data_IF_570210845530
#
_entry.id   IF_570210845530
#
_cell.length_a   1.000
_cell.length_b   1.000
_cell.length_c   1.000
_cell.angle_alpha   90.00
_cell.angle_beta   90.00
_cell.angle_gamma   90.00
#
_symmetry.space_group_name_H-M   'P 1'
#
loop_
_entity.id
_entity.type
_entity.pdbx_description
1 polymer ?
#
# COMPACT_ATOMS: atom_id res chain seq x y z
N UNK A 1 3.70 31.92 8.27
CA UNK A 1 5.50 30.87 8.94
C UNK A 1 5.20 30.04 8.32
N UNK A 2 5.50 29.93 7.08
CA UNK A 2 5.29 28.55 6.02
C UNK A 2 6.69 27.84 6.41
N UNK A 3 6.16 26.53 6.92
CA UNK A 3 7.28 25.35 7.01
C UNK A 3 7.84 25.13 5.58
N UNK A 4 9.06 25.35 5.69
CA UNK A 4 9.56 24.59 4.36
C UNK A 4 9.78 22.37 4.59
N UNK A 5 9.07 22.54 3.59
CA UNK A 5 8.91 21.08 3.15
C UNK A 5 10.34 20.68 2.60
N UNK A 6 10.81 19.75 3.01
CA UNK A 6 12.54 19.58 3.34
C UNK A 6 11.89 18.66 1.87
N UNK A 7 12.31 19.09 0.75
CA UNK A 7 12.57 18.71 -0.03
C UNK A 7 14.12 17.83 -0.73
N UNK A 8 13.84 16.30 -0.49
CA UNK A 8 14.80 15.58 -0.94
C UNK A 8 14.87 15.02 -2.22
N UNK A 9 15.75 14.95 -2.66
CA UNK A 9 16.08 14.71 -4.40
C UNK A 9 15.91 13.19 -4.40
N UNK A 10 14.83 12.81 -5.13
CA UNK A 10 14.45 11.13 -4.89
C UNK A 10 15.38 10.59 -6.05
N UNK A 11 16.29 10.74 -6.48
CA UNK A 11 16.98 10.31 -8.20
C UNK A 11 17.58 9.37 -8.32
N UNK A 12 17.75 8.72 -6.57
CA UNK A 12 18.35 7.24 -6.58
C UNK A 12 18.02 6.34 -5.57
N UNK A 13 16.42 5.58 -5.64
CA UNK A 13 16.50 5.11 -4.25
C UNK A 13 16.05 3.81 -4.70
N UNK A 14 16.21 2.88 -5.51
CA UNK A 14 15.66 1.50 -5.59
C UNK A 14 16.37 0.15 -5.95
N UNK A 15 17.78 0.59 -6.46
CA UNK A 15 18.63 -0.57 -6.74
C UNK A 15 19.61 -1.31 -5.65
N UNK A 16 19.77 -0.29 -4.27
CA UNK A 16 20.84 -0.88 -3.29
C UNK A 16 19.91 -0.97 -2.03
N UNK A 17 20.16 -2.16 -1.04
CA UNK A 17 19.84 -1.22 0.38
C UNK A 17 21.20 -0.48 1.00
N UNK A 18 20.91 0.90 1.26
CA UNK A 18 22.05 1.81 1.20
C UNK A 18 21.94 2.87 1.21
N UNK A 19 20.95 3.38 0.30
CA UNK A 19 21.11 4.29 -0.60
C UNK A 19 21.13 5.84 -0.61
N UNK A 20 20.95 5.78 0.84
CA UNK A 20 21.06 7.09 1.38
C UNK A 20 22.49 7.51 1.74
N UNK A 21 23.55 8.21 1.36
CA UNK A 21 24.47 8.64 2.56
C UNK A 21 24.24 9.23 3.49
N UNK A 22 24.70 7.94 4.61
CA UNK A 22 24.74 7.94 6.53
C UNK A 22 23.59 7.31 6.86
N UNK A 23 22.31 6.49 5.89
CA UNK A 23 21.74 5.86 6.32
C UNK A 23 21.76 4.35 6.37
N UNK A 24 22.11 3.44 7.06
CA UNK A 24 22.18 1.78 7.12
C UNK A 24 21.21 1.76 7.57
N UNK A 25 20.25 0.50 6.96
CA UNK A 25 19.62 0.16 7.09
C UNK A 25 19.22 -1.03 8.66
N UNK A 26 18.43 -0.77 9.55
CA UNK A 26 18.86 -1.35 10.53
C UNK A 26 17.82 -2.78 10.60
N UNK A 27 18.63 -3.23 11.15
CA UNK A 27 17.58 -5.16 12.03
C UNK A 27 16.66 -4.48 12.63
N UNK A 28 16.40 -3.15 13.24
CA UNK A 28 15.05 -2.81 13.75
C UNK A 28 14.12 -2.56 12.26
N UNK A 29 14.54 -1.58 11.54
CA UNK A 29 13.70 -1.44 10.48
C UNK A 29 13.26 -2.37 9.76
N UNK A 30 14.03 -3.56 9.28
CA UNK A 30 13.76 -5.20 8.82
C UNK A 30 12.67 -5.70 9.84
N UNK A 31 12.53 -5.46 11.02
CA UNK A 31 11.52 -5.85 11.86
C UNK A 31 10.32 -5.31 11.72
N UNK A 32 10.38 -3.66 11.59
CA UNK A 32 9.20 -2.52 11.44
C UNK A 32 8.86 -3.67 9.75
N UNK A 33 9.53 -3.76 8.60
CA UNK A 33 9.27 -4.17 7.44
C UNK A 33 8.19 -5.40 7.68
N UNK A 34 8.73 -6.45 8.20
CA UNK A 34 8.11 -7.68 8.14
C UNK A 34 7.17 -7.65 8.79
N UNK A 35 6.72 -6.64 10.02
CA UNK A 35 5.23 -6.50 10.80
C UNK A 35 4.28 -5.58 10.01
N UNK A 36 4.64 -4.76 8.97
CA UNK A 36 3.70 -4.10 8.09
C UNK A 36 3.46 -4.71 6.62
N UNK A 37 4.31 -5.49 6.10
CA UNK A 37 3.77 -7.20 5.02
C UNK A 37 3.15 -7.75 5.61
N UNK A 38 3.61 -8.95 6.92
CA UNK A 38 2.37 -9.81 7.26
C UNK A 38 0.72 -9.47 7.54
N UNK A 39 0.91 -7.87 7.90
CA UNK A 39 -0.93 -7.55 8.26
C UNK A 39 -0.95 -6.87 6.82
N UNK A 40 -0.11 -6.73 5.54
CA UNK A 40 -0.46 -6.34 4.62
C UNK A 40 -0.84 -7.71 3.82
N UNK A 41 -0.43 -8.89 3.79
CA UNK A 41 -0.69 -9.91 3.46
C UNK A 41 -2.07 -10.17 3.92
N UNK A 42 -2.20 -10.06 5.15
CA UNK A 42 -3.40 -10.61 6.06
C UNK A 42 -4.87 -9.87 5.60
N UNK A 43 -4.65 -8.49 5.52
CA UNK A 43 -5.44 -7.53 4.74
C UNK A 43 -6.21 -8.13 3.17
N UNK A 44 -5.19 -8.40 2.63
CA UNK A 44 -5.74 -9.05 1.50
C UNK A 44 -6.10 -10.13 1.10
N UNK A 45 -6.01 -11.20 2.09
CA UNK A 45 -6.59 -12.45 2.53
C UNK A 45 -8.05 -12.12 3.00
N UNK A 46 -8.54 -11.20 3.55
CA UNK A 46 -9.06 -10.96 4.39
C UNK A 46 -10.27 -10.34 3.41
N UNK A 47 -9.93 -9.47 2.53
CA UNK A 47 -10.50 -9.44 0.87
C UNK A 47 -10.82 -10.26 0.56
N UNK A 48 -10.46 -11.43 0.13
CA UNK A 48 -10.93 -12.14 -0.25
C UNK A 48 -11.78 -13.12 -0.04
N UNK A 49 -11.66 -13.37 1.38
CA UNK A 49 -12.91 -13.79 2.39
C UNK A 49 -14.10 -13.07 2.08
N UNK A 50 -13.66 -11.84 2.20
CA UNK A 50 -15.58 -10.79 2.54
C UNK A 50 -16.34 -10.98 1.19
N UNK A 51 -15.58 -11.54 0.11
CA UNK A 51 -16.43 -11.69 -1.02
C UNK A 51 -17.61 -13.12 -0.43
N UNK A 52 -17.04 -13.88 0.09
CA UNK A 52 -17.89 -15.13 0.12
C UNK A 52 -18.91 -14.83 0.99
N UNK A 53 -19.12 -13.64 1.69
CA UNK A 53 -19.81 -13.20 2.42
C UNK A 53 -20.91 -11.76 2.35
N UNK A 54 -19.99 -11.64 0.68
CA UNK A 54 -21.39 -10.58 0.18
C UNK A 54 -20.75 -8.90 0.82
N UNK A 55 -19.57 -8.86 1.03
CA UNK A 55 -19.27 -7.85 2.61
C UNK A 55 -18.16 -7.20 1.13
N UNK A 56 -18.44 -6.64 0.16
CA UNK A 56 -17.95 -5.90 -0.86
C UNK A 56 -17.26 -4.37 -0.79
N UNK A 57 -18.03 -4.15 0.14
CA UNK A 57 -17.70 -2.48 0.07
C UNK A 57 -15.89 -2.89 1.50
N UNK A 58 -16.49 -3.62 2.61
CA UNK A 58 -15.72 -4.19 3.39
C UNK A 58 -14.07 -5.06 2.62
N UNK A 59 -14.14 -5.76 1.19
CA UNK A 59 -13.47 -6.45 0.65
C UNK A 59 -12.40 -5.13 -0.44
N UNK A 60 -13.30 -4.18 -0.98
CA UNK A 60 -12.76 -2.67 -1.19
C UNK A 60 -11.54 -1.96 -0.67
N UNK A 61 -12.37 -2.19 0.70
CA UNK A 61 -11.28 -1.23 1.49
C UNK A 61 -9.95 -2.12 2.28
N UNK A 62 -10.24 -3.32 2.28
CA UNK A 62 -9.12 -4.13 3.11
C UNK A 62 -7.87 -4.13 1.67
N UNK A 63 -8.86 -4.19 0.59
CA UNK A 63 -7.88 -4.04 -0.84
C UNK A 63 -6.95 -2.87 -0.74
N UNK A 64 -7.58 -1.69 -0.71
CA UNK A 64 -6.84 -0.36 -0.46
C UNK A 64 -5.97 -0.46 0.86
N UNK A 65 -6.04 -0.66 2.19
CA UNK A 65 -5.48 -1.46 3.24
C UNK A 65 -4.32 -2.18 3.00
N UNK A 66 -4.16 -3.29 2.41
CA UNK A 66 -3.29 -4.11 2.01
C UNK A 66 -1.98 -3.64 1.59
N UNK A 67 -2.71 -2.64 0.38
CA UNK A 67 -1.80 -1.98 -0.79
C UNK A 67 -0.65 -1.10 0.28
N UNK A 68 -1.11 0.35 0.85
CA UNK A 68 -1.01 1.16 2.22
C UNK A 68 0.00 0.45 3.12
N UNK A 69 -0.63 -0.84 3.21
CA UNK A 69 0.72 -1.49 4.78
C UNK A 69 1.49 -2.40 3.46
N UNK A 70 1.80 -2.70 2.69
CA UNK A 70 2.74 -2.83 1.73
C UNK A 70 3.58 -2.14 1.57
N UNK A 71 3.21 -0.83 0.78
CA UNK A 71 4.19 0.16 0.36
C UNK A 71 4.59 0.92 1.75
N UNK A 72 4.05 1.33 2.94
CA UNK A 72 4.75 1.37 4.05
C UNK A 72 6.02 0.56 4.66
N UNK A 73 5.59 -1.12 4.48
CA UNK A 73 6.25 -1.53 4.49
C UNK A 73 7.48 -1.73 3.69
N UNK A 74 7.39 -1.34 2.82
CA UNK A 74 9.00 -1.34 1.86
C UNK A 74 9.41 0.02 1.95
N UNK A 75 8.71 1.25 2.49
CA UNK A 75 9.28 2.73 3.06
C UNK A 75 10.36 2.40 4.13
N UNK A 76 9.57 1.77 5.14
CA UNK A 76 10.30 1.28 6.70
C UNK A 76 11.29 0.37 6.19
N UNK A 77 11.59 -0.51 5.50
CA UNK A 77 12.81 -1.19 4.89
C UNK A 77 13.69 -0.28 3.88
N UNK A 78 13.48 0.65 3.43
CA UNK A 78 14.78 1.65 2.78
C UNK A 78 15.15 2.14 4.10
N UNK A 79 14.82 2.77 5.93
CA UNK A 79 15.22 3.06 6.48
C UNK A 79 14.66 4.73 6.85
N UNK A 80 13.66 4.57 5.95
CA UNK A 80 12.95 5.93 6.20
C UNK A 80 11.67 5.91 7.15
N UNK A 81 11.42 6.71 7.95
CA UNK A 81 9.99 7.09 8.87
C UNK A 81 8.94 6.70 7.90
N UNK A 82 7.84 5.96 8.75
CA UNK A 82 6.91 5.19 8.04
C UNK A 82 5.91 6.61 7.87
N UNK A 83 5.20 7.31 6.84
CA UNK A 83 4.77 8.14 6.89
C UNK A 83 3.01 8.09 7.36
N UNK A 84 2.99 8.96 7.99
CA UNK A 84 1.32 8.72 8.10
C UNK A 84 -0.14 9.58 7.53
N UNK A 85 -0.09 8.87 5.78
CA UNK A 85 -0.85 8.75 5.30
C UNK A 85 -1.45 7.75 4.82
N UNK A 86 -2.48 7.98 4.06
CA UNK A 86 -3.38 7.43 3.37
C UNK A 86 -3.74 7.17 1.90
N UNK A 87 -2.97 8.02 1.14
CA UNK A 87 -2.72 8.39 -0.39
C UNK A 87 -1.56 7.08 -0.67
N UNK A 88 -1.93 6.52 -1.16
CA UNK A 88 -1.11 5.47 -1.84
C UNK A 88 -0.24 5.67 -3.05
N UNK A 89 -1.02 6.44 -3.65
CA UNK A 89 -0.67 6.66 -5.03
C UNK A 89 0.81 7.61 -4.57
N UNK A 90 1.15 8.46 -3.61
CA UNK A 90 1.93 9.13 -3.25
C UNK A 90 3.09 8.34 -2.65
N UNK A 91 2.92 7.01 -2.03
CA UNK A 91 3.27 6.22 -1.37
C UNK A 91 4.00 5.64 -2.79
N UNK A 92 3.27 4.78 -3.84
CA UNK A 92 4.16 4.46 -5.00
C UNK A 92 4.56 4.96 -5.64
N UNK A 93 4.59 6.29 -5.88
CA UNK A 93 5.47 7.63 -6.16
C UNK A 93 6.82 7.78 -5.61
N UNK A 94 6.68 7.67 -4.06
CA UNK A 94 8.27 7.88 -3.28
C UNK A 94 8.74 6.43 -3.90
N UNK A 95 7.93 5.48 -3.63
CA UNK A 95 9.14 3.88 -4.23
C UNK A 95 9.18 3.37 -5.55
N UNK A 96 9.27 5.13 -6.54
CA UNK A 96 9.29 4.38 -7.53
C UNK A 96 8.52 3.68 -8.45
N UNK A 97 7.69 3.22 -8.04
CA UNK A 97 6.40 2.07 -8.89
C UNK A 97 6.39 2.31 -10.23
N UNK A 98 6.29 2.00 -11.44
CA UNK A 98 6.00 2.08 -12.69
C UNK A 98 4.41 2.44 -12.76
N UNK A 99 4.01 3.28 -13.77
CA UNK A 99 2.94 3.90 -14.51
C UNK A 99 1.55 2.63 -14.43
N UNK A 100 2.06 2.07 -14.96
CA UNK A 100 1.25 0.70 -14.56
C UNK A 100 0.49 0.07 -13.13
N UNK A 101 1.74 -0.07 -12.50
CA UNK A 101 1.13 -0.31 -11.08
C UNK A 101 0.73 0.79 -10.72
N UNK A 102 0.89 2.34 -10.48
CA UNK A 102 0.49 3.16 -9.88
C UNK A 102 -0.91 3.56 -10.76
N UNK A 103 -1.17 3.30 -11.98
CA UNK A 103 -2.93 3.00 -12.39
C UNK A 103 -3.57 2.03 -11.03
N UNK A 104 -3.18 0.79 -11.05
CA UNK A 104 -3.87 -0.19 -9.87
C UNK A 104 -3.70 0.48 -8.88
N UNK A 105 -3.19 1.29 -8.04
CA UNK A 105 -2.86 1.94 -7.50
C UNK A 105 -4.12 2.74 -7.09
N UNK A 106 -4.20 3.90 -8.26
CA UNK A 106 -4.88 4.69 -8.22
C UNK A 106 -6.29 4.34 -8.16
N UNK A 107 -6.98 3.37 -8.69
CA UNK A 107 -8.02 2.42 -9.11
C UNK A 107 -8.77 1.93 -7.50
N UNK A 108 -7.74 1.79 -6.82
CA UNK A 108 -7.86 1.67 -5.00
C UNK A 108 -8.35 2.52 -4.09
N UNK A 109 -7.39 3.61 -4.65
CA UNK A 109 -7.37 5.34 -3.78
C UNK A 109 -8.40 5.87 -3.09
N UNK A 110 -9.64 5.98 -4.15
CA UNK A 110 -10.83 6.52 -3.50
C UNK A 110 -11.85 5.38 -2.80
N UNK A 111 -11.19 4.11 -2.10
CA UNK A 111 -12.19 3.10 -1.75
C UNK A 111 -11.82 3.50 0.43
N UNK A 112 -10.51 4.40 -0.14
CA UNK A 112 -10.05 4.29 1.49
C UNK A 112 -11.87 5.20 2.15
N UNK A 113 -12.35 6.31 1.41
CA UNK A 113 -13.01 6.49 1.71
C UNK A 113 -14.47 6.10 1.14
N UNK A 114 -15.10 6.01 0.03
CA UNK A 114 -15.93 5.42 -0.54
C UNK A 114 -16.47 4.24 0.08
N UNK A 115 -15.74 3.44 0.64
CA UNK A 115 -16.22 2.47 1.14
C UNK A 115 -16.49 2.56 2.63
N UNK A 116 -16.20 3.88 3.03
CA UNK A 116 -17.09 3.47 4.87
C UNK A 116 -17.41 5.22 5.24
N UNK A 117 -17.45 6.06 4.36
CA UNK A 117 -18.28 7.73 4.98
C UNK A 117 -19.38 7.24 3.50
N UNK A 118 -20.61 7.38 4.88
CA UNK A 118 -22.17 7.62 3.87
C UNK A 118 -22.31 9.03 3.13
N UNK A 119 -21.15 9.75 3.95
CA UNK A 119 -21.43 11.53 3.69
C UNK A 119 -20.58 11.80 2.63
N UNK A 120 -19.85 11.17 1.89
CA UNK A 120 -18.99 11.31 0.83
C UNK A 120 -19.19 11.52 -0.54
N UNK A 121 -20.66 10.70 -0.77
CA UNK A 121 -21.14 10.74 -1.79
C UNK A 121 -22.84 10.36 -1.53
N UNK A 122 -23.69 10.02 -2.74
CA UNK A 122 -25.31 10.95 -2.30
C UNK A 122 -25.64 8.73 -2.63
N UNK A 123 -25.05 8.14 -2.47
CA UNK A 123 -24.71 6.57 -1.83
C UNK A 123 -24.40 6.23 -0.91
N UNK A 124 -25.39 5.13 -0.41
CA UNK A 124 -24.40 4.66 1.13
C UNK A 124 -23.11 3.50 0.40
N UNK A 125 -22.27 3.33 1.31
CA UNK A 125 -21.10 3.04 1.10
C UNK A 125 -21.21 1.34 0.57
N UNK A 126 -21.94 0.51 1.37
CA UNK A 126 -22.07 -0.84 0.40
C UNK A 126 -23.37 -0.98 -0.17
N UNK A 127 -24.18 -0.28 -0.61
CA UNK A 127 -24.64 0.19 -2.13
C UNK A 127 -24.10 -0.13 -3.37
N UNK A 128 -23.11 0.67 -3.35
CA UNK A 128 -21.83 1.37 -4.31
C UNK A 128 -21.10 -0.21 -4.90
N UNK A 129 -21.14 -0.85 -4.16
CA UNK A 129 -20.37 -2.35 -3.96
C UNK A 129 -20.69 -3.40 -4.59
N UNK A 130 -20.34 -3.99 -5.53
CA UNK A 130 -20.77 -4.99 -5.60
C UNK A 130 -20.13 -6.28 -5.92
N UNK A 131 -20.05 -7.53 -6.49
CA UNK A 131 -18.92 -8.60 -6.34
C UNK A 131 -17.84 -8.05 -7.80
N UNK A 132 -18.13 -7.26 -8.64
CA UNK A 132 -17.25 -7.16 -9.90
C UNK A 132 -16.41 -6.20 -9.58
N UNK A 133 -16.64 -5.19 -9.25
CA UNK A 133 -16.16 -4.10 -8.53
C UNK A 133 -15.03 -5.05 -7.17
N UNK A 134 -15.80 -5.12 -6.41
CA UNK A 134 -14.31 -5.80 -5.00
C UNK A 134 -13.49 -6.59 -5.57
N UNK A 135 -14.08 -7.51 -6.55
CA UNK A 135 -13.02 -8.42 -7.09
C UNK A 135 -12.00 -7.92 -8.42
N UNK A 136 -12.84 -6.66 -8.98
CA UNK A 136 -11.38 -5.25 -9.59
C UNK A 136 -10.38 -5.39 -8.45
N UNK A 137 -11.13 -4.80 -7.22
CA UNK A 137 -10.15 -4.25 -6.47
C UNK A 137 -9.18 -4.91 -5.82
N UNK A 138 -9.82 -6.35 -5.47
CA UNK A 138 -8.50 -7.62 -4.56
C UNK A 138 -7.69 -7.59 -6.38
N UNK A 139 -8.18 -7.73 -7.49
CA UNK A 139 -7.11 -7.99 -9.13
C UNK A 139 -5.99 -6.50 -8.64
N UNK A 140 -6.42 -5.14 -8.70
CA UNK A 140 -5.33 -4.81 -8.58
C UNK A 140 -4.74 -4.53 -7.39
N UNK A 141 -5.13 -4.93 -6.19
CA UNK A 141 -3.86 -4.58 -5.21
C UNK A 141 -3.53 -6.12 -5.83
N UNK A 142 -3.61 -7.13 -6.02
CA UNK A 142 -2.61 -8.38 -6.24
C UNK A 142 -1.51 -8.38 -7.15
N UNK A 143 -1.56 -7.52 -7.98
CA UNK A 143 -0.80 -6.72 -9.52
C UNK A 143 0.07 -6.01 -8.64
N UNK A 144 -0.02 -5.29 -7.68
CA UNK A 144 1.03 -4.23 -6.57
C UNK A 144 1.57 -5.74 -5.97
N UNK A 145 0.96 -6.24 -4.98
CA UNK A 145 2.15 -7.26 -4.78
C UNK A 145 3.25 -8.46 -5.39
N UNK A 146 2.40 -9.04 -6.86
CA UNK A 146 3.25 -9.42 -7.57
C UNK A 146 4.25 -8.63 -8.31
N UNK A 147 4.25 -7.71 -8.52
CA UNK A 147 5.14 -6.53 -8.97
C UNK A 147 6.41 -6.42 -7.49
N UNK A 148 6.18 -6.22 -6.95
CA UNK A 148 7.15 -6.07 -5.53
C UNK A 148 7.24 -7.58 -4.82
N UNK A 149 6.82 -8.46 -5.38
CA UNK A 149 6.91 -9.99 -4.35
C UNK A 149 8.75 -10.63 -4.35
N UNK A 150 9.60 -10.03 -5.00
CA UNK A 150 10.80 -10.51 -4.98
C UNK A 150 11.51 -9.22 -3.67
N UNK A 151 11.08 -8.26 -3.78
CA UNK A 151 11.42 -7.41 -2.70
C UNK A 151 11.22 -7.70 -1.28
N UNK A 152 9.67 -8.23 -1.20
CA UNK A 152 8.94 -8.49 0.03
C UNK A 152 9.56 -10.02 0.48
N UNK A 153 9.92 -11.41 -0.64
CA UNK A 153 10.55 -11.90 -0.26
C UNK A 153 11.74 -12.04 0.87
N UNK A 154 12.81 -11.28 -0.08
CA UNK A 154 13.61 -11.01 0.32
C UNK A 154 13.90 -10.47 2.18
N UNK A 155 12.75 -9.20 2.07
CA UNK A 155 12.70 -8.80 3.64
C UNK A 155 11.84 -9.53 4.23
N UNK A 156 11.17 -10.83 4.17
CA UNK A 156 10.67 -11.97 5.09
C UNK A 156 11.01 -12.90 5.39
N UNK A 157 12.48 -13.33 4.35
CA UNK A 157 13.33 -14.42 4.48
C UNK A 157 14.72 -14.03 5.59
N UNK A 158 14.82 -12.55 5.24
CA UNK A 158 16.05 -12.02 6.15
C UNK A 158 17.29 -12.34 5.29
N UNK A 159 17.19 -12.33 4.18
CA UNK A 159 18.42 -12.59 2.81
C UNK A 159 18.95 -10.73 2.66
#
# INVERSE_FOLDING_TARGET
>A
MIRKLFWYPVDRVLTKPGLYPGMTMTEQDTAIARKWIKQALHDLEMAEKNIGIEGYDVAAFLSHQSVEKLLKGLVAYSGQPVPKTHFIDELGRTLHLPDEILECIMDLSADYQFSRYPDISDSIPFEQYNETLARQRIASAKKVFDHVSDRTRKIMEGC
#
